data_IF_472361384179
#
_entry.id   IF_472361384179
#
_cell.length_a   1.000
_cell.length_b   1.000
_cell.length_c   1.000
_cell.angle_alpha   90.00
_cell.angle_beta   90.00
_cell.angle_gamma   90.00
#
_symmetry.space_group_name_H-M   'P 1'
#
loop_
_entity.id
_entity.type
_entity.pdbx_description
1 polymer ?
#
# COMPACT_ATOMS: atom_id res chain seq x y z
N UNK A 1 18.57 -4.12 -4.15
CA UNK A 1 17.76 -2.91 -5.38
C UNK A 1 18.24 -2.95 -6.56
N UNK A 2 17.12 -3.40 -7.32
CA UNK A 2 16.97 -3.12 -8.76
C UNK A 2 16.82 -1.54 -9.26
N UNK A 3 17.01 -1.28 -10.46
CA UNK A 3 16.82 -0.40 -10.92
C UNK A 3 15.66 0.50 -11.03
N UNK A 4 15.12 -0.60 -11.30
CA UNK A 4 13.35 -0.09 -11.27
C UNK A 4 12.70 -0.08 -9.37
N UNK A 5 13.38 -0.72 -8.18
CA UNK A 5 12.70 -0.49 -7.34
C UNK A 5 13.33 1.02 -6.68
N UNK A 6 12.10 1.34 -5.99
CA UNK A 6 11.82 2.79 -5.41
C UNK A 6 11.51 2.81 -3.62
N UNK A 7 11.62 3.54 -3.21
CA UNK A 7 11.20 3.59 -1.81
C UNK A 7 10.19 4.65 -1.99
N UNK A 8 9.13 4.97 -0.96
CA UNK A 8 8.40 6.37 -1.13
C UNK A 8 8.15 6.33 0.58
N UNK A 9 7.75 7.98 0.66
CA UNK A 9 7.32 8.10 1.99
C UNK A 9 6.19 7.32 2.55
N UNK A 10 6.37 7.79 4.16
CA UNK A 10 5.25 7.26 4.73
C UNK A 10 4.43 8.35 5.07
N UNK A 11 3.30 8.24 5.01
CA UNK A 11 2.36 8.80 5.31
C UNK A 11 0.82 8.13 5.98
N UNK A 12 0.57 7.39 6.99
CA UNK A 12 -0.15 7.73 7.37
C UNK A 12 -1.98 8.27 7.03
N UNK A 13 -3.07 7.80 6.41
CA UNK A 13 -4.28 8.07 6.35
C UNK A 13 -5.03 7.31 7.63
N UNK A 14 -6.03 8.02 8.57
CA UNK A 14 -7.13 7.92 9.51
C UNK A 14 -7.86 7.23 8.68
N UNK A 15 -8.68 6.68 8.86
CA UNK A 15 -10.12 6.19 8.53
C UNK A 15 -10.75 6.14 9.58
N UNK A 16 -11.36 6.78 10.51
CA UNK A 16 -12.21 6.47 12.10
C UNK A 16 -13.40 7.08 11.69
N UNK A 17 -14.43 6.33 12.01
CA UNK A 17 -16.12 6.97 12.59
C UNK A 17 -16.44 8.23 12.88
N UNK A 18 -15.63 9.13 13.41
CA UNK A 18 -15.33 10.25 13.39
C UNK A 18 -14.88 11.17 12.82
N UNK A 19 -13.93 10.96 11.62
CA UNK A 19 -14.08 11.30 10.47
C UNK A 19 -14.95 12.36 9.85
N UNK A 20 -14.38 13.22 9.24
CA UNK A 20 -15.60 14.36 8.68
C UNK A 20 -16.05 13.28 7.37
N UNK A 21 -17.50 13.37 7.04
CA UNK A 21 -18.57 12.81 6.20
C UNK A 21 -18.37 13.71 4.84
N UNK A 22 -18.61 12.63 3.79
CA UNK A 22 -18.65 13.21 2.27
C UNK A 22 -20.45 13.45 2.46
N UNK A 23 -20.81 13.88 1.16
CA UNK A 23 -22.24 14.14 1.34
C UNK A 23 -22.73 12.89 0.53
N UNK A 24 -22.30 11.91 0.46
CA UNK A 24 -22.46 10.73 -0.23
C UNK A 24 -22.83 10.29 1.18
N UNK A 25 -22.55 9.98 2.38
CA UNK A 25 -22.35 9.05 3.28
C UNK A 25 -20.92 8.31 3.96
N UNK A 26 -19.91 8.61 2.72
CA UNK A 26 -18.24 8.24 2.28
C UNK A 26 -17.49 8.74 3.73
N UNK A 27 -16.59 8.34 4.38
CA UNK A 27 -15.70 8.73 5.56
C UNK A 27 -14.53 9.68 5.01
N UNK A 28 -14.66 10.52 4.64
CA UNK A 28 -13.35 11.41 4.47
C UNK A 28 -11.68 11.42 5.44
N UNK A 29 -10.93 10.79 4.82
CA UNK A 29 -9.75 10.15 5.33
C UNK A 29 -9.14 11.38 6.04
N UNK A 30 -8.46 11.41 6.78
CA UNK A 30 -7.79 12.57 7.71
C UNK A 30 -6.30 12.08 7.57
N UNK A 31 -5.79 12.60 6.67
CA UNK A 31 -4.10 12.67 6.60
C UNK A 31 -3.20 13.38 7.94
N UNK A 32 -2.20 12.42 8.18
CA UNK A 32 -1.58 13.12 9.20
C UNK A 32 -0.70 14.62 8.66
N UNK A 33 -0.10 14.21 7.37
CA UNK A 33 0.78 15.59 6.55
C UNK A 33 -0.35 16.46 7.02
N UNK A 34 -1.69 16.58 6.12
CA UNK A 34 -2.28 17.44 5.91
C UNK A 34 -2.60 18.30 7.21
N UNK A 35 -2.98 17.93 7.94
CA UNK A 35 -3.32 18.49 9.50
C UNK A 35 -1.99 19.24 10.40
N UNK A 36 -0.76 18.13 9.92
CA UNK A 36 0.41 18.93 10.15
C UNK A 36 0.96 20.33 8.90
N UNK A 37 0.43 20.22 7.91
CA UNK A 37 1.32 20.79 6.99
C UNK A 37 0.08 22.37 7.10
N UNK A 38 -1.00 22.45 7.19
CA UNK A 38 -2.12 23.15 7.55
C UNK A 38 -1.09 24.20 8.91
N UNK A 39 -1.28 23.62 10.15
CA UNK A 39 -0.57 24.08 11.30
C UNK A 39 0.94 24.57 11.26
N UNK A 40 1.78 24.25 10.29
CA UNK A 40 3.10 24.65 9.63
C UNK A 40 3.37 25.61 8.62
N UNK A 41 1.80 25.86 7.97
CA UNK A 41 1.34 27.06 7.32
C UNK A 41 1.35 28.03 8.16
N UNK A 42 0.31 27.96 9.22
CA UNK A 42 0.51 29.36 9.50
C UNK A 42 1.33 29.73 10.45
N UNK A 43 2.05 28.61 11.08
CA UNK A 43 3.16 28.69 11.86
C UNK A 43 4.34 29.43 11.22
N UNK A 44 4.77 29.17 10.46
CA UNK A 44 6.49 29.21 9.47
C UNK A 44 6.41 30.26 8.57
N UNK A 45 5.02 30.18 7.42
CA UNK A 45 4.48 30.82 6.07
C UNK A 45 3.98 31.94 6.39
N UNK A 46 3.05 32.30 7.59
CA UNK A 46 2.68 33.34 8.21
C UNK A 46 2.89 33.91 9.15
N UNK A 47 3.70 33.28 9.99
CA UNK A 47 4.33 33.50 10.85
C UNK A 47 3.54 34.30 12.34
N UNK A 48 2.46 33.55 12.25
CA UNK A 48 1.16 33.86 13.31
C UNK A 48 1.88 33.53 14.27
N UNK A 49 2.36 33.98 15.75
CA UNK A 49 3.03 33.56 16.79
C UNK A 49 1.95 33.98 17.91
N UNK A 50 1.03 34.84 17.43
CA UNK A 50 -0.27 34.98 18.72
C UNK A 50 -0.75 33.90 18.88
N UNK A 51 -0.94 33.75 20.57
CA UNK A 51 -1.60 32.36 21.18
C UNK A 51 -2.77 32.51 20.94
N UNK A 52 -3.77 33.75 20.40
CA UNK A 52 -5.23 33.70 20.59
C UNK A 52 -5.45 33.54 19.01
N UNK A 53 -4.70 34.11 18.21
CA UNK A 53 -4.40 33.54 16.60
C UNK A 53 -4.26 31.88 16.44
N UNK A 54 -3.92 31.43 17.36
CA UNK A 54 -3.24 29.77 17.23
C UNK A 54 -4.18 29.26 17.67
N UNK A 55 -5.05 29.37 18.80
CA UNK A 55 -5.85 29.06 19.59
C UNK A 55 -7.26 28.93 18.59
N UNK A 56 -7.58 30.42 17.61
CA UNK A 56 -8.57 30.31 17.02
C UNK A 56 -8.73 29.38 15.78
N UNK A 57 -6.71 29.31 15.26
CA UNK A 57 -7.00 28.16 13.83
C UNK A 57 -7.05 26.60 14.50
N UNK A 58 -6.53 26.67 15.83
CA UNK A 58 -7.07 25.13 16.07
C UNK A 58 -8.26 25.29 16.39
N UNK A 59 -8.87 25.96 16.85
CA UNK A 59 -10.77 25.76 17.14
C UNK A 59 -11.22 25.77 15.68
N UNK A 60 -10.58 26.47 14.65
CA UNK A 60 -11.47 26.54 13.17
C UNK A 60 -11.22 24.89 12.51
N UNK A 61 -10.15 24.17 13.29
CA UNK A 61 -9.81 22.73 12.41
C UNK A 61 -10.76 21.70 13.12
N UNK A 62 -10.62 22.27 14.57
CA UNK A 62 -11.76 21.05 15.25
C UNK A 62 -13.08 21.19 15.12
N UNK A 63 -13.59 21.97 14.18
CA UNK A 63 -15.14 22.45 13.89
C UNK A 63 -15.61 21.43 12.50
N UNK A 64 -13.76 21.29 11.94
CA UNK A 64 -13.98 20.47 10.43
C UNK A 64 -13.96 18.85 10.75
N UNK A 65 -12.33 18.76 11.53
CA UNK A 65 -11.66 17.31 12.32
C UNK A 65 -12.25 17.19 13.57
N UNK A 66 -13.08 16.07 14.11
CA UNK A 66 -13.06 16.05 15.58
C UNK A 66 -12.00 16.02 16.16
N UNK A 67 -11.93 16.17 17.47
CA UNK A 67 -10.72 16.63 18.31
C UNK A 67 -9.97 14.83 18.48
N UNK A 68 -11.01 14.19 18.78
CA UNK A 68 -10.20 12.81 19.07
C UNK A 68 -9.58 12.06 17.77
N UNK A 69 -10.19 12.79 16.45
CA UNK A 69 -9.21 12.51 15.69
C UNK A 69 -7.53 12.84 15.41
N UNK A 70 -7.97 14.20 16.10
CA UNK A 70 -6.72 14.86 15.74
C UNK A 70 -6.14 14.39 17.30
N UNK A 71 -6.11 13.89 18.23
CA UNK A 71 -5.31 13.15 18.94
C UNK A 71 -4.38 12.22 18.63
N UNK A 72 -5.62 11.46 17.33
CA UNK A 72 -5.03 10.25 16.93
C UNK A 72 -4.64 10.46 15.96
N UNK A 73 -4.11 11.65 15.11
CA UNK A 73 -2.72 11.94 14.16
C UNK A 73 -1.99 12.31 14.97
N UNK A 74 -1.67 12.81 15.91
CA UNK A 74 -0.47 12.56 16.88
C UNK A 74 -0.16 11.49 17.19
N UNK A 75 -0.94 10.38 17.88
CA UNK A 75 -0.33 9.32 18.22
C UNK A 75 0.30 8.44 17.04
N UNK A 76 -0.54 8.38 15.50
CA UNK A 76 -0.22 7.76 14.68
C UNK A 76 0.89 7.87 14.21
N UNK A 77 1.26 9.46 14.02
CA UNK A 77 2.63 10.11 13.67
C UNK A 77 3.56 9.63 14.99
N UNK A 78 3.36 9.04 16.07
CA UNK A 78 4.01 8.84 16.68
C UNK A 78 4.85 7.25 16.74
N UNK A 79 3.32 6.31 16.14
CA UNK A 79 3.96 5.41 16.01
C UNK A 79 4.49 5.06 14.76
N UNK A 80 4.41 5.88 13.72
CA UNK A 80 4.72 5.39 12.30
C UNK A 80 6.21 5.77 12.24
N UNK A 81 7.45 6.57 13.23
CA UNK A 81 8.53 7.22 13.53
C UNK A 81 8.65 5.81 14.40
N UNK A 82 8.02 5.83 15.30
CA UNK A 82 8.74 4.44 16.16
C UNK A 82 8.67 2.73 15.41
N UNK A 83 7.94 2.98 14.15
CA UNK A 83 7.71 1.78 13.39
C UNK A 83 9.00 2.28 12.28
N UNK A 84 9.05 3.19 12.13
CA UNK A 84 10.48 3.33 11.02
C UNK A 84 12.25 3.31 11.76
N UNK A 85 11.98 3.48 12.62
CA UNK A 85 13.18 3.48 13.77
C UNK A 85 13.40 2.22 14.07
N UNK A 86 12.63 1.24 14.20
CA UNK A 86 12.82 -0.02 14.32
C UNK A 86 13.29 -0.98 12.90
N UNK A 87 12.50 -0.42 12.32
CA UNK A 87 12.77 -1.16 10.97
C UNK A 87 14.49 -0.55 10.21
N UNK A 88 14.82 0.70 10.91
CA UNK A 88 15.98 1.41 9.81
C UNK A 88 17.09 0.50 10.93
N UNK A 89 16.90 0.25 12.43
CA UNK A 89 18.04 -0.75 13.15
C UNK A 89 18.96 -1.20 12.34
N UNK A 90 18.65 -1.88 11.62
CA UNK A 90 19.42 -3.02 10.80
C UNK A 90 20.22 -2.63 9.49
N UNK A 91 19.37 -1.25 9.15
CA UNK A 91 20.29 -0.70 8.02
C UNK A 91 21.19 0.10 8.57
N UNK A 92 20.84 1.19 9.72
CA UNK A 92 21.36 2.30 9.80
C UNK A 92 21.53 2.17 11.84
N UNK A 93 22.88 1.85 11.84
CA UNK A 93 23.00 2.21 13.42
C UNK A 93 23.59 3.74 14.25
N UNK A 94 23.62 4.49 13.38
CA UNK A 94 23.71 6.25 13.48
C UNK A 94 22.81 6.74 14.18
N UNK A 95 22.19 7.15 15.52
CA UNK A 95 21.62 8.04 16.04
C UNK A 95 20.77 9.39 14.99
N UNK A 96 21.59 10.39 14.98
CA UNK A 96 21.59 11.39 14.15
C UNK A 96 21.38 11.33 12.60
N UNK A 97 21.69 10.05 11.93
CA UNK A 97 21.39 9.41 10.65
C UNK A 97 19.63 8.79 10.28
N UNK A 98 19.41 7.81 11.83
CA UNK A 98 18.10 7.72 11.97
C UNK A 98 17.10 8.82 11.79
N UNK A 99 17.47 9.09 12.29
CA UNK A 99 16.58 10.51 12.81
C UNK A 99 16.12 11.58 11.59
N UNK A 100 16.80 11.88 10.69
CA UNK A 100 17.09 12.67 9.66
C UNK A 100 16.63 11.97 8.66
N UNK A 101 16.80 10.25 8.26
CA UNK A 101 16.16 9.74 7.63
C UNK A 101 14.60 9.64 7.66
N UNK A 102 14.34 9.40 8.75
CA UNK A 102 12.90 9.35 9.64
C UNK A 102 11.89 10.81 9.57
N UNK A 103 13.20 12.05 9.87
CA UNK A 103 12.34 12.81 8.70
C UNK A 103 11.88 13.47 7.39
N UNK A 104 13.03 13.10 6.38
CA UNK A 104 12.54 12.51 5.10
C UNK A 104 11.97 12.22 5.23
N UNK A 105 11.64 10.72 5.31
CA UNK A 105 10.38 9.83 4.94
C UNK A 105 9.20 10.39 5.62
N UNK A 106 8.81 10.86 6.64
CA UNK A 106 8.04 11.87 7.15
C UNK A 106 7.51 13.06 7.10
N UNK A 107 7.90 13.71 6.24
CA UNK A 107 7.95 14.93 6.19
C UNK A 107 8.56 15.82 5.10
N UNK A 108 9.72 15.57 4.56
CA UNK A 108 10.25 16.61 3.73
C UNK A 108 10.19 16.14 2.05
N UNK A 109 9.52 15.11 1.75
CA UNK A 109 9.26 14.10 0.86
C UNK A 109 8.21 15.47 -0.31
N UNK A 110 7.39 16.40 1.00
CA UNK A 110 6.36 16.72 -0.07
C UNK A 110 5.42 16.07 -1.33
N UNK A 111 5.17 15.44 -0.92
CA UNK A 111 4.40 14.73 -1.79
C UNK A 111 4.37 13.38 -1.63
N UNK A 112 3.28 12.40 -1.48
CA UNK A 112 3.41 10.91 -1.22
C UNK A 112 3.85 10.36 -2.77
N UNK A 113 4.17 11.08 -3.60
CA UNK A 113 4.13 10.25 -5.28
C UNK A 113 5.82 10.76 -5.03
N UNK A 114 6.79 11.35 -4.11
CA UNK A 114 8.16 11.04 -4.10
C UNK A 114 8.44 9.77 -4.24
N UNK A 115 9.26 9.63 -5.30
CA UNK A 115 10.00 9.01 -5.49
C UNK A 115 11.76 8.67 -5.74
N UNK A 116 11.92 7.39 -4.11
CA UNK A 116 13.09 7.44 -3.59
C UNK A 116 13.86 6.57 -4.20
N UNK A 117 14.42 6.77 -5.40
CA UNK A 117 15.44 5.81 -5.90
C UNK A 117 16.54 5.29 -6.01
N UNK A 118 17.09 3.98 -6.24
CA UNK A 118 18.29 3.73 -5.59
C UNK A 118 19.38 4.71 -5.43
N UNK A 119 19.78 5.68 -6.20
CA UNK A 119 20.98 6.43 -6.01
C UNK A 119 20.96 7.59 -5.16
N UNK A 120 19.94 8.00 -5.07
CA UNK A 120 19.10 8.66 -3.80
C UNK A 120 19.73 8.34 -2.42
N UNK A 121 18.38 7.16 -2.23
CA UNK A 121 18.61 6.02 -1.22
C UNK A 121 20.08 6.00 -0.75
N UNK A 122 21.23 5.54 -1.42
CA UNK A 122 22.40 5.76 -1.29
C UNK A 122 23.20 6.90 -0.95
N UNK A 123 23.27 7.66 -1.45
CA UNK A 123 23.63 9.07 -1.45
C UNK A 123 23.40 9.90 -0.62
N UNK A 124 21.80 10.18 -0.81
CA UNK A 124 21.73 11.04 0.14
C UNK A 124 21.12 10.57 1.92
N UNK A 125 20.46 9.52 1.47
CA UNK A 125 19.74 8.80 2.47
C UNK A 125 21.07 7.83 3.38
N UNK A 126 21.80 7.35 2.68
CA UNK A 126 23.18 6.79 3.12
C UNK A 126 22.92 5.10 3.80
N UNK A 127 21.53 4.78 2.79
CA UNK A 127 21.20 3.95 3.17
C UNK A 127 22.20 2.23 2.47
N UNK A 128 22.46 0.42 3.11
CA UNK A 128 23.03 0.15 3.16
C UNK A 128 22.29 -0.44 1.33
N UNK A 129 22.26 -0.09 0.89
CA UNK A 129 22.19 -1.18 -1.09
C UNK A 129 23.43 -1.78 -1.38
N UNK A 130 23.01 -2.86 -1.62
CA UNK A 130 23.37 -3.92 -2.04
C UNK A 130 22.96 -4.19 -3.96
N UNK A 131 23.38 -3.88 -4.62
CA UNK A 131 23.02 -4.19 -6.13
C UNK A 131 23.52 -5.59 -6.38
N UNK A 132 22.31 -5.99 -7.11
CA UNK A 132 22.37 -7.39 -7.83
C UNK A 132 23.42 -7.51 -8.45
N UNK A 133 23.72 -8.91 -9.06
CA UNK A 133 24.69 -9.31 -10.11
C UNK A 133 23.90 -8.92 -11.03
N UNK A 134 24.61 -9.33 -12.71
CA UNK A 134 23.76 -9.43 -13.85
C UNK A 134 22.91 -10.89 -13.46
N UNK A 135 22.99 -11.85 -13.32
CA UNK A 135 22.31 -13.16 -12.79
C UNK A 135 21.15 -12.94 -12.14
N UNK A 136 21.63 -11.99 -10.94
CA UNK A 136 20.48 -12.19 -9.88
C UNK A 136 19.75 -10.99 -10.25
N UNK A 137 20.03 -10.22 -11.48
CA UNK A 137 19.03 -9.10 -12.57
C UNK A 137 18.01 -9.52 -12.99
N UNK A 138 18.80 -10.54 -14.46
CA UNK A 138 17.99 -11.59 -15.29
C UNK A 138 17.02 -12.07 -14.23
N UNK A 139 17.57 -12.97 -13.19
CA UNK A 139 16.44 -14.15 -12.45
C UNK A 139 15.06 -12.83 -11.30
N UNK A 140 15.47 -11.71 -11.07
CA UNK A 140 14.48 -10.98 -10.44
C UNK A 140 13.63 -10.26 -11.72
N UNK A 141 14.52 -10.18 -12.86
CA UNK A 141 13.28 -9.61 -14.39
C UNK A 141 12.51 -10.57 -14.47
N UNK A 142 13.03 -11.79 -14.74
CA UNK A 142 12.21 -13.07 -14.91
C UNK A 142 10.76 -13.56 -13.95
N UNK A 143 10.90 -12.75 -12.82
CA UNK A 143 10.15 -13.33 -11.48
C UNK A 143 9.20 -11.91 -11.68
N UNK A 144 9.68 -10.91 -12.28
CA UNK A 144 8.69 -10.24 -12.23
C UNK A 144 7.68 -9.70 -13.33
N UNK A 145 8.17 -10.70 -14.38
CA UNK A 145 7.97 -10.66 -15.72
C UNK A 145 6.40 -11.73 -15.78
N UNK A 146 6.99 -12.58 -15.33
CA UNK A 146 6.55 -14.01 -15.31
C UNK A 146 4.68 -13.21 -13.81
N UNK A 147 4.93 -12.92 -13.15
CA UNK A 147 3.47 -11.82 -12.50
C UNK A 147 3.26 -11.18 -12.81
N UNK A 148 3.32 -10.23 -13.78
CA UNK A 148 3.17 -9.43 -14.52
C UNK A 148 2.49 -10.18 -15.86
N UNK A 149 2.90 -11.27 -16.60
CA UNK A 149 2.29 -11.76 -17.14
C UNK A 149 0.66 -12.58 -16.73
N UNK A 150 0.63 -12.87 -15.91
CA UNK A 150 -0.56 -13.78 -14.87
C UNK A 150 -1.14 -12.52 -14.54
N UNK A 151 -0.37 -11.46 -13.53
CA UNK A 151 -1.67 -10.17 -13.36
C UNK A 151 -2.31 -9.02 -13.93
N UNK A 152 -1.06 -9.40 -15.57
CA UNK A 152 -1.55 -8.38 -16.62
C UNK A 152 -1.43 -7.01 -16.19
N UNK A 153 -0.23 -6.68 -15.34
CA UNK A 153 -0.13 -4.63 -14.79
C UNK A 153 -0.44 -3.76 -15.97
N UNK A 154 0.17 -4.13 -17.30
CA UNK A 154 0.17 -3.40 -18.59
C UNK A 154 -1.17 -3.21 -19.11
N UNK A 155 -2.13 -4.23 -18.92
CA UNK A 155 -3.31 -3.97 -18.89
C UNK A 155 -4.62 -3.94 -18.08
N UNK A 156 -5.26 -2.02 -18.94
CA UNK A 156 -6.16 -2.19 -17.37
C UNK A 156 -7.38 -2.97 -17.54
N UNK A 157 -7.86 -3.73 -16.22
CA UNK A 157 -9.22 -4.10 -16.46
C UNK A 157 -9.96 -2.99 -16.89
N UNK A 158 -11.40 -2.87 -18.17
CA UNK A 158 -12.23 -2.56 -18.64
C UNK A 158 -13.46 -3.14 -18.85
N UNK A 159 -14.15 -3.05 -17.55
CA UNK A 159 -15.49 -4.19 -17.84
C UNK A 159 -16.15 -3.69 -19.03
N UNK A 160 -16.25 -2.16 -19.68
CA UNK A 160 -16.79 -2.03 -20.52
C UNK A 160 -16.14 -2.66 -22.16
N UNK A 161 -15.43 -3.67 -21.91
CA UNK A 161 -14.77 -4.23 -23.17
C UNK A 161 -14.83 -5.58 -22.77
N UNK A 162 -15.71 -6.00 -21.82
CA UNK A 162 -15.99 -7.12 -21.50
C UNK A 162 -17.31 -7.93 -22.13
N UNK A 163 -17.41 -9.23 -22.62
CA UNK A 163 -19.02 -9.30 -22.70
C UNK A 163 -18.91 -11.00 -22.33
N UNK A 164 -19.70 -11.05 -21.96
CA UNK A 164 -19.65 -12.68 -21.48
C UNK A 164 -18.90 -13.34 -20.43
N UNK A 165 -18.25 -14.26 -19.84
CA UNK A 165 -17.94 -14.97 -19.01
C UNK A 165 -16.59 -14.14 -18.79
N UNK A 166 -16.08 -13.91 -17.27
CA UNK A 166 -15.02 -13.62 -17.01
C UNK A 166 -13.96 -14.06 -15.87
N UNK A 167 -13.04 -14.36 -15.83
CA UNK A 167 -12.05 -14.29 -14.77
C UNK A 167 -10.92 -13.57 -14.44
N UNK A 168 -10.38 -13.12 -13.27
CA UNK A 168 -9.24 -12.04 -13.21
C UNK A 168 -8.51 -11.95 -11.63
N UNK A 169 -7.54 -12.73 -12.18
CA UNK A 169 -6.71 -12.99 -10.91
C UNK A 169 -5.92 -11.07 -9.90
N UNK A 170 -6.43 -11.52 -8.68
CA UNK A 170 -5.89 -10.25 -8.17
C UNK A 170 -4.66 -9.91 -7.76
N UNK A 171 -4.81 -10.87 -6.87
CA UNK A 171 -3.14 -10.97 -6.01
C UNK A 171 -2.88 -12.52 -5.69
N UNK A 172 -1.59 -12.63 -5.76
CA UNK A 172 -1.18 -13.61 -5.88
C UNK A 172 -0.46 -14.25 -4.44
N UNK A 173 -0.10 -15.17 -3.67
CA UNK A 173 -0.05 -15.37 -2.71
C UNK A 173 1.10 -16.87 -3.06
N UNK A 174 2.67 -16.82 -3.07
CA UNK A 174 3.40 -18.27 -3.21
C UNK A 174 4.19 -18.58 -2.54
N UNK A 175 4.56 -19.72 -2.36
CA UNK A 175 5.77 -20.03 -1.51
C UNK A 175 6.17 -21.68 -2.23
N UNK A 176 7.66 -22.06 -1.72
CA UNK A 176 8.08 -23.21 -2.52
C UNK A 176 7.35 -24.46 -2.12
N UNK A 177 6.55 -24.58 -0.42
CA UNK A 177 6.09 -25.88 -0.20
C UNK A 177 4.62 -25.62 -0.03
N UNK A 178 4.02 -24.51 -0.03
CA UNK A 178 2.78 -24.08 0.13
C UNK A 178 2.11 -23.67 -1.75
N UNK A 179 2.48 -23.87 -2.02
CA UNK A 179 2.31 -23.56 -3.66
C UNK A 179 2.12 -22.16 -4.25
N UNK A 180 0.72 -22.07 -5.06
CA UNK A 180 0.35 -20.90 -5.54
C UNK A 180 -1.15 -20.77 -4.99
N UNK A 181 -1.09 -19.83 -4.06
CA UNK A 181 -2.80 -19.52 -4.09
C UNK A 181 -2.75 -17.67 -4.88
N UNK A 182 -4.09 -17.62 -5.10
CA UNK A 182 -4.33 -16.24 -6.24
C UNK A 182 -5.72 -16.06 -5.80
N UNK A 183 -5.86 -14.66 -5.52
CA UNK A 183 -7.22 -14.40 -5.06
C UNK A 183 -8.09 -13.67 -6.69
N UNK A 184 -9.32 -14.15 -7.02
CA UNK A 184 -9.73 -14.30 -7.82
C UNK A 184 -11.33 -13.38 -8.06
N UNK A 185 -11.66 -12.78 -9.08
CA UNK A 185 -12.64 -12.28 -9.31
C UNK A 185 -13.73 -13.26 -10.55
N UNK A 186 -14.83 -13.73 -9.99
CA UNK A 186 -15.31 -14.42 -11.95
C UNK A 186 -16.48 -13.59 -11.99
N UNK A 187 -17.23 -13.64 -13.27
CA UNK A 187 -18.25 -12.76 -13.16
C UNK A 187 -18.93 -13.78 -14.62
N UNK A 188 -19.79 -12.67 -15.43
CA UNK A 188 -20.53 -12.60 -16.24
C UNK A 188 -20.85 -11.28 -16.74
N UNK A 189 -20.31 -10.92 -17.87
CA UNK A 189 -21.07 -9.27 -18.43
C UNK A 189 -22.04 -9.55 -19.20
N UNK A 190 -22.98 -8.86 -18.94
CA UNK A 190 -24.25 -9.00 -20.38
C UNK A 190 -24.53 -7.45 -20.90
N UNK A 191 -23.76 -7.45 -22.13
CA UNK A 191 -24.40 -6.41 -22.61
C UNK A 191 -25.73 -5.88 -23.19
N UNK A 192 -26.51 -5.19 -22.92
CA UNK A 192 -28.08 -4.85 -23.46
C UNK A 192 -28.42 -3.66 -24.28
N UNK A 193 -28.80 -3.31 -24.95
CA UNK A 193 -29.62 -1.66 -25.29
C UNK A 193 -30.77 -1.28 -24.77
N UNK A 194 -30.97 -0.13 -23.99
CA UNK A 194 -31.78 0.36 -23.46
C UNK A 194 -32.65 1.32 -24.60
N UNK A 195 -34.22 1.23 -24.13
CA UNK A 195 -35.06 1.78 -24.95
C UNK A 195 -34.62 3.37 -25.77
N UNK A 196 -33.80 3.59 -25.27
CA UNK A 196 -33.04 4.81 -25.27
C UNK A 196 -32.29 4.98 -26.40
N UNK A 197 -31.69 3.77 -27.14
CA UNK A 197 -30.51 3.29 -28.23
C UNK A 197 -28.77 3.56 -27.05
N UNK A 198 -29.10 3.56 -26.14
CA UNK A 198 -27.13 3.77 -25.45
C UNK A 198 -27.27 1.90 -24.45
N UNK A 199 -26.44 1.87 -24.77
CA UNK A 199 -25.33 0.95 -24.34
C UNK A 199 -25.29 0.43 -22.91
N UNK A 200 -26.71 -0.57 -21.97
CA UNK A 200 -26.14 -0.85 -20.73
C UNK A 200 -25.75 -2.23 -20.47
N UNK A 201 -24.32 -1.53 -19.45
CA UNK A 201 -24.07 -2.78 -19.04
C UNK A 201 -24.54 -3.86 -18.03
N UNK A 202 -24.87 -4.97 -17.74
CA UNK A 202 -25.25 -5.15 -16.47
C UNK A 202 -23.60 -6.62 -16.16
N UNK A 203 -22.65 -6.15 -14.94
CA UNK A 203 -22.01 -7.46 -14.18
C UNK A 203 -22.60 -8.00 -13.27
N UNK A 204 -22.53 -9.53 -13.67
CA UNK A 204 -22.61 -10.32 -12.06
C UNK A 204 -21.73 -10.64 -11.69
N UNK A 205 -21.26 -10.07 -10.50
CA UNK A 205 -19.85 -11.31 -10.03
C UNK A 205 -20.67 -12.52 -9.51
N UNK A 206 -19.86 -13.36 -10.06
CA UNK A 206 -20.52 -14.87 -9.37
C UNK A 206 -19.87 -15.57 -8.26
N UNK A 207 -18.10 -15.24 -8.25
CA UNK A 207 -16.83 -15.67 -6.91
C UNK A 207 -16.36 -14.59 -7.35
N UNK A 208 -15.88 -14.71 -5.57
CA UNK A 208 -14.64 -13.62 -5.60
C UNK A 208 -14.09 -14.07 -4.08
N UNK A 209 -12.87 -14.68 -4.20
CA UNK A 209 -12.11 -15.45 -3.00
C UNK A 209 -10.71 -15.80 -3.55
N UNK A 210 -9.90 -16.77 -2.68
CA UNK A 210 -9.02 -17.49 -3.25
C UNK A 210 -9.15 -18.46 -3.35
N UNK A 211 -8.61 -19.35 -4.65
CA UNK A 211 -8.42 -20.34 -4.91
C UNK A 211 -6.68 -20.50 -4.74
N UNK A 212 -6.61 -21.85 -4.84
CA UNK A 212 -5.17 -22.55 -5.09
C UNK A 212 -5.13 -22.94 -5.73
N UNK A 213 -3.98 -23.01 -6.61
CA UNK A 213 -3.25 -23.17 -7.91
C UNK A 213 -3.05 -24.85 -7.56
N UNK A 214 -3.68 -26.03 -8.06
CA UNK A 214 -2.92 -27.51 -7.80
C UNK A 214 -1.84 -28.00 -9.39
N UNK A 215 -1.72 -27.13 -10.30
CA UNK A 215 -0.70 -27.35 -10.84
C UNK A 215 0.90 -27.47 -10.42
N UNK A 216 1.13 -27.67 -9.35
CA UNK A 216 2.73 -27.71 -8.95
C UNK A 216 2.74 -29.01 -7.95
N UNK A 217 1.83 -30.22 -8.07
CA UNK A 217 1.88 -31.52 -7.33
C UNK A 217 2.85 -32.06 -7.70
N UNK A 218 4.02 -32.19 -9.16
CA UNK A 218 4.72 -33.00 -9.21
C UNK A 218 5.93 -32.00 -9.67
N UNK A 219 6.70 -31.69 -8.32
CA UNK A 219 8.27 -31.96 -8.26
C UNK A 219 8.74 -31.99 -7.12
N UNK A 220 9.03 -32.90 -6.88
CA UNK A 220 9.75 -33.23 -5.34
C UNK A 220 11.09 -32.10 -5.28
N UNK A 221 10.67 -30.91 -4.34
CA UNK A 221 11.73 -29.93 -3.76
C UNK A 221 12.15 -30.16 -2.09
N UNK A 222 13.22 -31.01 -2.33
CA UNK A 222 13.90 -31.30 -0.95
C UNK A 222 14.77 -30.36 -0.31
N UNK A 223 14.02 -29.73 0.32
CA UNK A 223 14.83 -28.71 0.88
C UNK A 223 15.13 -29.10 3.10
N UNK A 224 16.31 -29.39 3.34
CA UNK A 224 16.19 -29.60 4.48
C UNK A 224 17.07 -28.15 5.09
N UNK A 225 16.27 -28.09 5.95
CA UNK A 225 16.44 -26.43 7.18
C UNK A 225 16.35 -26.78 8.46
N UNK A 226 16.72 -28.02 8.86
CA UNK A 226 17.47 -28.33 10.01
C UNK A 226 16.62 -27.81 11.12
N UNK A 227 15.68 -27.23 11.46
CA UNK A 227 14.76 -27.24 12.60
C UNK A 227 13.45 -26.84 12.54
N UNK A 228 12.27 -27.66 13.03
CA UNK A 228 11.06 -27.94 13.24
C UNK A 228 9.92 -27.82 12.41
N UNK A 229 9.42 -28.60 11.67
CA UNK A 229 8.21 -28.55 11.00
C UNK A 229 7.45 -27.93 11.49
N UNK A 230 7.05 -26.25 10.73
CA UNK A 230 5.45 -25.73 11.03
C UNK A 230 4.46 -26.12 9.98
N UNK A 231 3.21 -27.15 10.74
CA UNK A 231 2.56 -27.80 9.97
C UNK A 231 1.35 -26.50 10.48
N UNK A 232 0.64 -25.78 8.84
CA UNK A 232 -0.38 -25.24 9.15
C UNK A 232 -1.50 -26.22 8.97
N UNK A 233 -2.16 -26.35 10.16
CA UNK A 233 -3.46 -27.36 9.58
C UNK A 233 -4.51 -26.72 8.81
N UNK A 234 -4.99 -27.73 7.70
CA UNK A 234 -6.07 -27.49 7.11
C UNK A 234 -7.53 -27.74 7.50
N UNK A 235 -8.22 -26.82 7.85
CA UNK A 235 -9.09 -26.84 8.65
C UNK A 235 -10.11 -27.09 7.61
N UNK A 236 -10.89 -28.28 7.30
CA UNK A 236 -11.47 -28.36 6.66
C UNK A 236 -12.95 -27.61 7.16
N UNK A 237 -12.79 -26.78 8.05
CA UNK A 237 -14.23 -26.00 8.12
C UNK A 237 -14.64 -25.06 7.49
N UNK A 238 -13.89 -24.27 6.59
CA UNK A 238 -14.16 -23.59 5.25
C UNK A 238 -14.33 -23.83 4.00
N UNK A 239 -15.39 -24.74 3.78
CA UNK A 239 -16.04 -24.93 2.41
C UNK A 239 -17.39 -24.29 1.97
N UNK A 240 -17.50 -23.22 1.46
CA UNK A 240 -18.48 -23.08 0.75
C UNK A 240 -17.90 -22.30 -0.28
#
# INVERSE_FOLDING_TARGET
MTKQATLGPIDPSLHTALNPRLPDGGIFPVSVEAVKGYLEFAKNELKIEDEAALGDIFQKLSDFVHPLVLGEVYRSKAQIQMMAEKLLQNQVTEPEKVKKIIEFLCSESGSHDYTINRREAKNELGLKIVKPTSTQYTLIKKVYDDINDELLFSKPFLITEVNGAYAVRRCILESVVGGADYFATEGVVVRGKLPDGQMAIQNRVNYEGWRHDHTFDINEVSISNGEEEVVYERSSEYQT
#
